data_IF_417565116485
#
_entry.id   IF_417565116485
#
_cell.length_a   1.000
_cell.length_b   1.000
_cell.length_c   1.000
_cell.angle_alpha   90.00
_cell.angle_beta   90.00
_cell.angle_gamma   90.00
#
_symmetry.space_group_name_H-M   'P 1'
#
loop_
_entity.id
_entity.type
_entity.pdbx_description
1 polymer ?
#
# COMPACT_ATOMS: atom_id res chain seq x y z
N UNK A 1 -14.14 3.52 -24.83
CA UNK A 1 -12.86 3.23 -24.06
C UNK A 1 -11.68 3.15 -25.00
N UNK A 2 -11.25 4.33 -25.03
CA UNK A 2 -9.56 4.87 -25.90
C UNK A 2 -8.67 4.30 -24.95
N UNK A 3 -7.96 3.53 -24.81
CA UNK A 3 -6.65 3.14 -24.41
C UNK A 3 -5.60 4.22 -23.81
N UNK A 4 -5.91 5.49 -24.13
CA UNK A 4 -5.17 6.67 -24.11
C UNK A 4 -5.13 8.17 -23.49
N UNK A 5 -6.43 8.44 -22.88
CA UNK A 5 -6.70 9.58 -22.26
C UNK A 5 -6.77 8.76 -20.57
N UNK A 6 -5.81 9.72 -19.82
CA UNK A 6 -6.11 9.41 -18.42
C UNK A 6 -7.58 10.00 -17.99
N UNK A 7 -8.15 8.77 -17.52
CA UNK A 7 -9.62 8.90 -17.49
C UNK A 7 -9.17 8.97 -15.94
N UNK A 8 -9.69 10.37 -15.21
CA UNK A 8 -10.10 11.01 -14.18
C UNK A 8 -11.40 10.26 -13.59
N UNK A 9 -12.65 9.40 -14.09
CA UNK A 9 -13.04 8.59 -13.96
C UNK A 9 -12.59 7.16 -13.07
N UNK A 10 -10.98 6.77 -13.26
CA UNK A 10 -10.80 5.79 -12.37
C UNK A 10 -10.66 6.20 -10.98
N UNK A 11 -10.08 7.14 -10.76
CA UNK A 11 -9.81 8.02 -9.53
C UNK A 11 -10.88 8.07 -8.60
N UNK A 12 -12.10 8.87 -8.92
CA UNK A 12 -13.52 8.74 -8.79
C UNK A 12 -13.77 7.43 -8.39
N UNK A 13 -14.26 6.65 -9.29
CA UNK A 13 -14.47 5.18 -9.07
C UNK A 13 -13.78 4.48 -7.91
N UNK A 14 -12.21 4.54 -7.91
CA UNK A 14 -12.01 3.95 -6.77
C UNK A 14 -12.09 4.58 -5.32
N UNK A 15 -12.21 6.25 -5.38
CA UNK A 15 -12.73 5.85 -4.36
C UNK A 15 -14.03 6.26 -3.45
N UNK A 16 -15.10 6.30 -4.90
CA UNK A 16 -16.16 5.54 -4.35
C UNK A 16 -17.15 4.38 -4.92
N UNK A 17 -16.29 3.93 -5.11
CA UNK A 17 -17.26 2.41 -5.69
C UNK A 17 -16.98 1.25 -4.45
N UNK A 18 -18.33 1.76 -3.54
CA UNK A 18 -18.23 0.42 -3.01
C UNK A 18 -19.26 0.42 -1.90
N UNK A 19 -20.53 -0.53 -1.72
CA UNK A 19 -21.46 -0.34 -0.77
C UNK A 19 -21.53 -0.82 0.43
N UNK A 20 -20.42 0.29 1.25
CA UNK A 20 -20.25 0.49 2.26
C UNK A 20 -19.06 1.00 2.89
N UNK A 21 -18.97 2.29 3.18
CA UNK A 21 -17.77 2.55 3.65
C UNK A 21 -16.54 1.75 4.18
N UNK A 22 -15.67 1.63 3.85
CA UNK A 22 -14.31 1.03 4.13
C UNK A 22 -13.22 2.39 3.96
N UNK A 23 -12.14 2.14 4.69
CA UNK A 23 -11.11 3.35 4.45
C UNK A 23 -10.35 2.41 3.59
N UNK A 24 -9.75 3.23 2.77
CA UNK A 24 -9.33 2.49 1.33
C UNK A 24 -7.56 4.29 1.18
N UNK A 25 -6.42 3.89 1.30
CA UNK A 25 -5.84 5.01 1.09
C UNK A 25 -5.47 4.92 -0.55
N UNK A 26 -5.17 5.85 -1.24
CA UNK A 26 -4.48 5.89 -2.56
C UNK A 26 -3.52 6.77 -2.61
N UNK A 27 -1.86 6.57 -2.86
CA UNK A 27 -1.09 7.08 -3.04
C UNK A 27 -0.69 7.11 -4.71
N UNK A 28 -0.29 8.44 -5.16
CA UNK A 28 0.38 8.62 -6.29
C UNK A 28 1.68 9.36 -6.29
N UNK A 29 2.91 8.59 -7.05
CA UNK A 29 4.29 8.81 -6.76
C UNK A 29 4.34 9.95 -8.53
N UNK A 30 5.18 11.20 -8.07
CA UNK A 30 5.29 11.75 -9.34
C UNK A 30 6.37 11.86 -10.34
N UNK A 31 7.61 10.33 -9.47
CA UNK A 31 8.86 10.17 -10.26
C UNK A 31 9.10 8.61 -9.75
N UNK A 32 10.04 8.50 -10.11
CA UNK A 32 10.50 6.33 -10.18
C UNK A 32 11.15 6.74 -9.05
N UNK A 33 11.51 7.59 -8.21
CA UNK A 33 12.54 7.67 -7.04
C UNK A 33 11.44 7.85 -5.86
N UNK A 34 10.00 8.48 -5.98
CA UNK A 34 8.96 8.05 -5.22
C UNK A 34 8.31 7.16 -5.43
N UNK A 35 8.06 6.62 -6.14
CA UNK A 35 7.35 5.03 -6.52
C UNK A 35 8.21 4.32 -6.13
N UNK A 36 9.47 4.03 -5.76
CA UNK A 36 10.48 3.38 -5.09
C UNK A 36 9.93 3.22 -3.37
N UNK A 37 10.17 4.52 -2.84
CA UNK A 37 10.32 4.75 -1.36
C UNK A 37 8.84 4.93 -1.16
N UNK A 38 7.90 5.40 -2.08
CA UNK A 38 6.44 5.72 -1.72
C UNK A 38 5.60 4.11 -1.41
N UNK A 39 6.31 3.01 -2.63
CA UNK A 39 5.89 1.97 -2.71
C UNK A 39 5.64 0.99 -1.01
N UNK A 40 7.02 1.22 -0.45
CA UNK A 40 7.51 0.98 0.52
C UNK A 40 6.87 1.27 1.86
N UNK A 41 6.57 2.64 2.03
CA UNK A 41 5.36 2.81 2.46
C UNK A 41 3.53 2.62 2.40
N UNK A 42 3.83 2.19 1.23
CA UNK A 42 2.12 1.82 1.52
C UNK A 42 1.80 0.85 1.65
N UNK A 43 2.71 -0.27 1.59
CA UNK A 43 2.91 -1.34 2.28
C UNK A 43 2.48 -1.60 3.82
N UNK A 44 3.31 -0.42 4.51
CA UNK A 44 3.71 -0.03 6.35
C UNK A 44 1.76 0.26 5.98
N UNK A 45 1.61 0.93 5.30
CA UNK A 45 0.10 1.10 5.84
C UNK A 45 -0.65 0.41 5.47
N UNK A 46 -0.79 -0.43 4.49
CA UNK A 46 -1.56 -1.52 4.36
C UNK A 46 -1.79 -2.57 5.57
N UNK A 47 -0.30 -3.28 6.19
CA UNK A 47 0.07 -3.70 7.35
C UNK A 47 -0.75 -3.32 8.69
N UNK A 48 -0.31 -2.24 8.77
CA UNK A 48 -0.22 -1.51 9.75
C UNK A 48 -2.19 -0.81 10.63
N UNK A 49 -2.74 -0.79 8.95
CA UNK A 49 -4.20 -0.13 9.53
C UNK A 49 -5.03 -1.39 8.77
N UNK A 50 -4.31 -2.39 8.34
CA UNK A 50 -4.84 -3.42 7.53
C UNK A 50 -6.33 -2.77 6.82
N UNK A 51 -5.87 -2.06 6.03
CA UNK A 51 -6.65 -1.34 5.12
C UNK A 51 -6.25 -1.72 3.66
N UNK A 52 -6.91 -1.71 2.68
CA UNK A 52 -6.43 -1.83 0.92
C UNK A 52 -5.96 -0.84 0.75
N UNK A 53 -4.72 -0.32 0.42
CA UNK A 53 -3.83 0.67 -0.03
C UNK A 53 -3.80 0.81 -1.72
N UNK A 54 -3.69 1.90 -2.74
CA UNK A 54 -3.44 1.85 -4.53
C UNK A 54 -3.12 2.82 -4.31
N UNK A 55 -1.66 2.59 -5.15
CA UNK A 55 -0.50 3.00 -5.73
C UNK A 55 -1.38 3.27 -7.27
N UNK A 56 -1.26 4.88 -7.55
CA UNK A 56 -1.85 4.99 -9.18
C UNK A 56 -0.46 5.76 -9.61
N UNK A 57 0.01 4.75 -10.73
CA UNK A 57 0.71 5.21 -11.35
C UNK A 57 0.23 5.67 -12.93
N UNK A 58 0.87 6.53 -13.68
CA UNK A 58 0.63 7.64 -14.73
C UNK A 58 1.52 6.14 -15.99
N UNK A 59 0.87 6.47 -17.10
CA UNK A 59 1.44 5.45 -18.47
C UNK A 59 2.53 5.73 -18.39
N UNK A 60 3.16 7.06 -18.60
CA UNK A 60 4.64 7.31 -18.66
C UNK A 60 5.78 7.06 -17.95
N UNK A 61 5.32 6.91 -16.43
CA UNK A 61 6.18 6.29 -15.38
C UNK A 61 6.26 5.43 -15.39
N UNK A 62 5.20 4.09 -15.75
CA UNK A 62 5.08 2.95 -16.18
C UNK A 62 5.84 2.32 -17.38
N UNK A 63 6.26 3.22 -18.11
CA UNK A 63 6.39 2.75 -19.77
C UNK A 63 7.71 3.03 -19.97
N UNK A 64 8.23 4.16 -19.10
CA UNK A 64 9.40 5.20 -19.19
C UNK A 64 10.88 4.14 -18.63
N UNK A 65 11.86 4.76 -19.29
CA UNK A 65 13.26 3.96 -18.64
C UNK A 65 13.61 5.06 -17.95
N UNK A 66 14.56 5.10 -16.80
CA UNK A 66 14.80 6.25 -16.41
C UNK A 66 16.27 6.03 -15.72
N UNK A 67 17.58 7.00 -15.75
CA UNK A 67 18.86 6.30 -15.17
C UNK A 67 18.51 7.43 -13.76
N UNK A 68 18.31 6.61 -12.73
CA UNK A 68 18.74 7.33 -11.28
C UNK A 68 19.93 6.34 -10.80
N UNK A 69 20.31 7.39 -9.81
CA UNK A 69 21.50 6.86 -8.72
C UNK A 69 20.75 5.40 -7.90
N UNK A 70 21.44 4.63 -7.34
CA UNK A 70 21.31 3.66 -6.94
C UNK A 70 20.47 3.64 -5.81
N UNK A 71 18.88 3.11 -5.76
CA UNK A 71 17.90 3.44 -4.61
C UNK A 71 18.47 2.73 -2.96
N UNK A 72 18.56 4.00 -1.85
CA UNK A 72 19.22 3.27 -0.96
C UNK A 72 17.86 2.37 0.02
N UNK A 73 18.12 0.83 0.07
CA UNK A 73 17.20 0.36 1.09
C UNK A 73 16.91 0.82 2.33
N UNK A 74 18.18 0.98 2.99
CA UNK A 74 17.94 1.70 4.36
C UNK A 74 17.19 2.62 4.87
N UNK A 75 16.44 3.80 3.90
CA UNK A 75 15.65 4.76 3.95
C UNK A 75 14.13 4.07 3.55
N UNK A 76 13.93 2.57 3.45
CA UNK A 76 12.79 1.67 3.44
C UNK A 76 12.90 1.10 4.90
N UNK A 77 11.86 1.76 6.21
CA UNK A 77 11.68 0.56 7.33
C UNK A 77 10.29 0.05 7.11
N UNK A 78 10.62 -1.90 7.77
CA UNK A 78 9.30 -2.05 7.47
C UNK A 78 8.47 -2.15 8.56
N UNK A 79 7.17 -1.56 8.85
CA UNK A 79 6.37 -1.50 9.96
C UNK A 79 5.38 -2.09 9.72
N UNK A 80 5.29 -3.23 10.24
CA UNK A 80 3.84 -4.41 10.22
C UNK A 80 2.65 -4.45 11.46
N UNK A 81 3.05 -3.19 11.65
CA UNK A 81 2.13 -3.03 12.49
C UNK A 81 2.19 -4.07 14.44
N UNK A 82 0.83 -3.94 15.14
CA UNK A 82 0.15 -5.19 15.95
C UNK A 82 0.19 -6.55 15.40
N UNK A 83 1.07 -7.28 14.81
CA UNK A 83 0.75 -9.03 14.09
C UNK A 83 0.10 -9.48 15.29
N UNK A 84 -1.07 -10.02 15.64
CA UNK A 84 -0.92 -11.54 16.52
C UNK A 84 0.19 -12.45 16.20
N UNK A 85 0.93 -12.01 16.85
CA UNK A 85 2.38 -13.31 17.09
C UNK A 85 1.60 -14.35 17.86
N UNK A 86 1.37 -15.37 17.26
CA UNK A 86 0.75 -16.81 17.69
C UNK A 86 1.61 -17.47 19.12
N UNK A 87 1.95 -16.80 20.59
CA UNK A 87 2.40 -17.48 21.80
C UNK A 87 2.37 -16.70 22.27
N UNK A 88 0.99 -16.77 23.35
CA UNK A 88 0.40 -16.69 24.76
C UNK A 88 -0.58 -17.23 25.56
N UNK A 89 -1.70 -17.95 24.64
CA UNK A 89 -2.73 -17.89 24.88
C UNK A 89 -2.99 -19.41 24.88
N UNK A 90 -1.77 -20.36 24.46
CA UNK A 90 -2.28 -21.72 24.87
C UNK A 90 -1.21 -22.65 25.21
N UNK A 91 -1.12 -21.79 26.59
CA UNK A 91 -0.57 -23.29 27.79
C UNK A 91 -1.44 -23.09 28.99
N UNK A 92 -2.59 -24.02 28.69
CA UNK A 92 -3.49 -24.42 29.42
C UNK A 92 -3.56 -24.37 30.77
N UNK A 93 -4.76 -23.94 31.46
CA UNK A 93 -4.86 -23.45 32.78
C UNK A 93 -6.41 -24.18 33.25
N UNK A 94 -6.56 -25.41 32.57
CA UNK A 94 -7.37 -25.93 33.67
C UNK A 94 -7.19 -26.66 34.64
N UNK A 95 -8.04 -25.97 36.07
CA UNK A 95 -7.22 -27.19 37.02
C UNK A 95 -8.56 -26.39 37.90
N UNK A 96 -9.48 -27.17 38.09
CA UNK A 96 -10.47 -27.38 39.17
C UNK A 96 -9.80 -27.29 40.31
N UNK A 97 -9.85 -26.53 41.28
CA UNK A 97 -9.91 -26.92 42.56
C UNK A 97 -10.47 -25.68 43.22
#
# INVERSE_FOLDING_TARGET
>A
GLPTWTEQGDMLFAVHSSHGEFLRVVIAPGDPEECFYLTGEAFNIADKYQIPVIIMLDKYLSESHFSYEKFDFKNITVDRGKLLSKSKDIDGEGVIG
#
